data_IF_560412927506
#
_entry.id   IF_560412927506
#
_cell.length_a   1.000
_cell.length_b   1.000
_cell.length_c   1.000
_cell.angle_alpha   90.00
_cell.angle_beta   90.00
_cell.angle_gamma   90.00
#
_symmetry.space_group_name_H-M   'P 1'
#
loop_
_entity.id
_entity.type
_entity.pdbx_description
1 polymer ?
#
# COMPACT_ATOMS: atom_id res chain seq x y z
N UNK A 1 27.42 -20.87 -12.13
CA UNK A 1 26.98 -19.88 -11.04
C UNK A 1 27.52 -18.53 -11.51
N UNK A 2 26.69 -18.23 -12.56
CA UNK A 2 27.55 -16.46 -12.98
C UNK A 2 27.58 -15.81 -12.34
N UNK A 3 28.45 -15.15 -11.18
CA UNK A 3 28.37 -14.01 -10.34
C UNK A 3 28.18 -13.02 -11.16
N UNK A 4 27.32 -12.32 -11.63
CA UNK A 4 26.96 -10.56 -12.26
C UNK A 4 27.94 -10.02 -11.33
N UNK A 5 29.35 -9.49 -12.01
CA UNK A 5 29.59 -8.34 -11.79
C UNK A 5 28.55 -7.06 -11.83
N UNK A 6 28.12 -7.04 -10.76
CA UNK A 6 27.34 -5.79 -10.69
C UNK A 6 28.61 -4.65 -10.68
N UNK A 7 28.59 -4.42 -11.96
CA UNK A 7 29.72 -2.87 -11.95
C UNK A 7 28.38 -1.50 -11.18
N UNK A 8 29.15 -0.38 -10.96
CA UNK A 8 28.58 0.83 -10.67
C UNK A 8 27.28 1.33 -11.20
N UNK A 9 27.10 0.80 -12.89
CA UNK A 9 26.39 1.40 -13.69
C UNK A 9 25.10 0.50 -13.46
N UNK A 10 25.36 -0.57 -13.12
CA UNK A 10 24.30 -2.09 -13.05
C UNK A 10 23.73 -1.58 -11.82
N UNK A 11 24.10 -1.33 -10.80
CA UNK A 11 23.64 -0.75 -9.30
C UNK A 11 23.16 0.62 -9.60
N UNK A 12 23.52 1.44 -9.95
CA UNK A 12 22.48 2.71 -10.14
C UNK A 12 21.01 2.26 -11.62
N UNK A 13 21.31 1.59 -12.23
CA UNK A 13 19.86 1.03 -12.87
C UNK A 13 19.28 -0.04 -12.08
N UNK A 14 19.09 -0.63 -11.23
CA UNK A 14 18.59 -1.71 -9.85
C UNK A 14 18.34 0.07 -8.83
N UNK A 15 18.72 0.59 -8.51
CA UNK A 15 18.10 1.80 -7.56
C UNK A 15 17.53 2.64 -8.24
N UNK A 16 17.52 3.00 -9.78
CA UNK A 16 16.38 3.77 -10.33
C UNK A 16 15.18 2.94 -10.28
N UNK A 17 15.03 1.67 -10.73
CA UNK A 17 14.13 0.85 -11.34
C UNK A 17 13.25 0.63 -9.76
N UNK A 18 14.05 0.77 -8.63
CA UNK A 18 13.32 0.41 -7.69
C UNK A 18 12.57 1.15 -6.87
N UNK A 19 13.54 2.62 -6.95
CA UNK A 19 12.53 3.60 -6.91
C UNK A 19 11.26 4.58 -7.67
N UNK A 20 11.52 4.17 -9.04
CA UNK A 20 10.12 3.81 -10.05
C UNK A 20 9.19 3.17 -9.34
N UNK A 21 9.76 1.48 -8.96
CA UNK A 21 8.75 1.02 -8.52
C UNK A 21 8.14 0.97 -7.03
N UNK A 22 8.59 1.89 -6.37
CA UNK A 22 8.11 2.25 -4.67
C UNK A 22 7.29 3.30 -5.35
N UNK A 23 7.11 3.96 -6.27
CA UNK A 23 6.43 5.43 -6.77
C UNK A 23 5.25 4.17 -7.09
N UNK A 24 4.89 4.17 -8.05
CA UNK A 24 4.42 3.30 -8.67
C UNK A 24 3.54 2.41 -8.09
N UNK A 25 3.85 1.75 -6.95
CA UNK A 25 3.42 0.65 -5.95
C UNK A 25 2.23 2.09 -4.68
N UNK A 26 3.26 3.10 -4.36
CA UNK A 26 2.56 4.35 -4.05
C UNK A 26 1.17 4.68 -4.10
N UNK A 27 1.17 4.94 -5.82
CA UNK A 27 0.23 5.35 -6.51
C UNK A 27 -0.61 4.63 -6.43
N UNK A 28 -0.68 2.82 -6.76
CA UNK A 28 -1.46 2.07 -5.82
C UNK A 28 -1.99 2.00 -4.58
N UNK A 29 -1.60 2.11 -3.99
CA UNK A 29 -1.96 1.92 -2.55
C UNK A 29 -2.82 3.29 -2.42
N UNK A 30 -2.70 4.19 -2.55
CA UNK A 30 -3.29 6.03 -2.89
C UNK A 30 -4.82 5.14 -3.78
N UNK A 31 -4.98 4.97 -4.86
CA UNK A 31 -5.84 4.28 -5.55
C UNK A 31 -6.85 3.63 -4.87
N UNK A 32 -6.24 2.17 -4.59
CA UNK A 32 -7.11 1.50 -3.51
C UNK A 32 -7.52 1.84 -2.42
N UNK A 33 -6.68 2.94 -1.68
CA UNK A 33 -7.08 3.53 -0.02
C UNK A 33 -8.94 4.75 -0.55
N UNK A 34 -8.65 5.21 -1.50
CA UNK A 34 -9.37 6.37 -2.08
C UNK A 34 -10.50 4.98 -2.71
N UNK A 35 -10.54 4.38 -3.47
CA UNK A 35 -11.56 3.32 -4.03
C UNK A 35 -12.38 2.73 -2.62
N UNK A 36 -11.79 1.88 -1.50
CA UNK A 36 -12.39 1.49 -0.32
C UNK A 36 -13.06 2.98 0.59
N UNK A 37 -12.07 4.08 0.95
CA UNK A 37 -13.10 5.13 1.00
C UNK A 37 -14.03 6.00 0.41
N UNK A 38 -14.23 6.28 -0.74
CA UNK A 38 -15.33 6.37 -1.73
C UNK A 38 -16.32 5.57 -1.95
N UNK A 39 -16.04 4.02 -1.56
CA UNK A 39 -17.26 3.11 -1.65
C UNK A 39 -17.80 3.24 -0.32
N UNK A 40 -17.30 3.16 1.03
CA UNK A 40 -17.55 3.51 2.17
C UNK A 40 -18.38 5.05 2.56
N UNK A 41 -18.38 5.73 1.78
CA UNK A 41 -18.55 7.24 2.12
C UNK A 41 -19.95 6.73 1.25
N UNK A 42 -20.27 6.26 -0.41
CA UNK A 42 -21.14 5.77 -0.59
C UNK A 42 -22.29 5.35 0.41
N UNK A 43 -21.89 4.45 0.82
CA UNK A 43 -22.82 3.58 1.49
C UNK A 43 -23.28 4.27 2.52
N UNK A 44 -22.17 5.17 3.59
CA UNK A 44 -22.70 5.95 4.45
C UNK A 44 -24.06 6.94 4.12
N UNK A 45 -24.03 7.36 2.69
CA UNK A 45 -25.07 8.59 2.39
C UNK A 45 -25.97 7.78 1.89
N UNK A 46 -26.26 6.24 1.30
CA UNK A 46 -26.80 6.36 0.93
C UNK A 46 -27.38 5.13 2.24
N UNK A 47 -27.24 5.04 2.95
CA UNK A 47 -27.71 5.14 4.21
C UNK A 47 -28.31 6.28 5.53
N UNK A 48 -27.96 6.94 5.47
CA UNK A 48 -27.80 8.28 6.26
C UNK A 48 -28.81 8.15 7.51
N UNK A 49 -30.49 7.61 6.84
CA UNK A 49 -31.18 7.58 7.61
C UNK A 49 -31.64 6.56 8.17
N UNK A 50 -30.84 5.53 7.87
CA UNK A 50 -30.85 4.25 9.12
C UNK A 50 -29.94 4.56 9.56
N UNK A 51 -28.87 4.98 9.93
CA UNK A 51 -27.38 5.23 10.66
C UNK A 51 -28.24 6.19 11.80
N UNK A 52 -28.74 7.82 10.96
CA UNK A 52 -29.45 8.69 11.87
C UNK A 52 -29.98 8.12 13.22
N UNK A 53 -31.71 7.11 12.54
CA UNK A 53 -31.91 6.39 13.56
C UNK A 53 -31.21 5.83 14.84
N UNK A 54 -30.23 5.27 14.79
CA UNK A 54 -29.08 4.81 15.57
C UNK A 54 -29.36 5.44 17.16
N UNK A 55 -29.99 5.35 18.10
CA UNK A 55 -30.05 5.81 19.29
C UNK A 55 -28.94 5.77 20.20
N UNK A 56 -27.67 5.57 19.51
CA UNK A 56 -26.58 5.49 20.43
C UNK A 56 -25.27 5.45 19.64
N UNK A 57 -23.90 5.89 19.55
CA UNK A 57 -23.06 5.41 18.53
C UNK A 57 -23.08 3.80 18.48
N UNK A 58 -22.72 3.10 19.76
CA UNK A 58 -22.67 1.26 19.23
C UNK A 58 -24.07 1.22 18.34
N UNK A 59 -24.61 1.08 18.21
CA UNK A 59 -26.03 0.89 17.77
C UNK A 59 -25.40 1.48 15.93
N UNK A 60 -24.98 2.27 15.92
CA UNK A 60 -24.84 3.28 14.88
C UNK A 60 -23.12 2.15 13.70
N UNK A 61 -22.99 1.85 15.00
CA UNK A 61 -21.43 1.34 14.44
C UNK A 61 -22.09 -0.12 13.79
N UNK A 62 -23.21 -0.58 14.55
CA UNK A 62 -23.37 -2.10 14.61
C UNK A 62 -23.90 -2.27 12.60
N UNK A 63 -24.62 -1.14 12.46
CA UNK A 63 -25.51 -0.54 11.18
C UNK A 63 -24.74 -0.47 9.77
N UNK A 64 -23.67 0.42 10.38
CA UNK A 64 -22.89 0.10 9.68
C UNK A 64 -21.54 -0.71 9.12
N UNK A 65 -21.52 -1.53 10.54
CA UNK A 65 -21.17 -3.07 10.34
C UNK A 65 -21.58 -3.58 9.22
N UNK A 66 -23.32 -4.08 9.46
CA UNK A 66 -24.25 -4.55 8.52
C UNK A 66 -24.14 -3.65 7.38
N UNK A 67 -24.33 -2.82 6.73
CA UNK A 67 -24.27 -2.05 5.78
C UNK A 67 -23.18 -2.53 4.81
N UNK A 68 -21.60 -2.45 5.39
CA UNK A 68 -20.50 -2.88 4.85
C UNK A 68 -20.14 -4.30 4.72
N UNK A 69 -21.11 -4.93 4.81
CA UNK A 69 -20.67 -6.76 5.27
C UNK A 69 -21.11 -7.10 3.41
N UNK A 70 -20.50 -6.92 2.64
CA UNK A 70 -20.85 -6.96 1.08
C UNK A 70 -19.51 -7.24 0.69
N UNK A 71 -20.03 -8.22 -0.37
CA UNK A 71 -18.49 -9.16 -0.94
C UNK A 71 -17.85 -7.71 -1.51
N UNK A 72 -18.22 -6.51 -2.26
CA UNK A 72 -17.43 -5.34 -2.65
C UNK A 72 -17.09 -5.21 -2.21
N UNK A 73 -17.21 -4.82 -0.43
CA UNK A 73 -16.35 -3.49 0.21
C UNK A 73 -15.12 -5.33 1.03
N UNK A 74 -15.24 -6.56 1.00
CA UNK A 74 -14.59 -7.25 0.97
C UNK A 74 -13.43 -7.11 0.11
N UNK A 75 -13.69 -7.21 -1.16
CA UNK A 75 -12.67 -7.28 -2.12
C UNK A 75 -11.73 -6.01 -2.71
N UNK A 76 -12.58 -4.70 -1.76
CA UNK A 76 -12.07 -3.38 -1.96
C UNK A 76 -10.72 -3.66 -0.40
N UNK A 77 -11.34 -3.91 0.46
CA UNK A 77 -10.70 -4.15 1.56
C UNK A 77 -9.29 -4.96 1.22
N UNK A 78 -9.32 -6.30 0.64
CA UNK A 78 -8.02 -7.10 0.05
C UNK A 78 -7.60 -6.87 -0.89
N UNK A 79 -7.77 -5.69 -1.96
CA UNK A 79 -7.48 -4.82 -2.71
C UNK A 79 -6.52 -3.88 -2.31
N UNK A 80 -7.12 -3.24 -1.12
CA UNK A 80 -5.84 -2.69 -0.28
C UNK A 80 -4.78 -3.06 0.32
N UNK A 81 -5.52 -4.29 1.23
CA UNK A 81 -4.03 -4.95 1.87
C UNK A 81 -2.92 -5.13 0.81
N UNK A 82 -3.31 -6.00 -0.34
CA UNK A 82 -2.39 -6.15 -1.28
C UNK A 82 -1.92 -5.28 -1.80
N UNK A 83 -2.04 -3.87 -1.95
CA UNK A 83 -1.59 -2.78 -1.96
C UNK A 83 -0.63 -2.59 -1.15
N UNK A 84 -0.84 -2.41 -0.10
CA UNK A 84 -0.10 -1.66 1.27
C UNK A 84 1.05 -2.86 1.42
N UNK A 85 0.71 -4.08 1.29
CA UNK A 85 1.75 -5.07 1.01
C UNK A 85 3.10 -4.78 -0.59
N UNK A 86 2.34 -4.43 -1.20
CA UNK A 86 3.02 -4.38 -2.73
C UNK A 86 3.94 -3.04 -2.97
N UNK A 87 3.82 -2.25 -1.41
CA UNK A 87 4.43 -0.93 -0.83
C UNK A 87 4.84 -1.05 0.02
N UNK A 88 5.06 -2.10 0.95
CA UNK A 88 5.90 -2.05 1.92
C UNK A 88 7.27 -3.24 1.24
N UNK A 89 6.91 -4.16 0.58
CA UNK A 89 7.95 -5.00 -0.44
C UNK A 89 8.78 -4.02 -0.89
N UNK A 90 8.03 -2.84 -2.17
CA UNK A 90 9.23 -2.22 -2.71
C UNK A 90 10.23 -1.09 -1.77
N UNK A 91 9.73 -0.60 -0.51
CA UNK A 91 10.60 0.13 0.36
C UNK A 91 11.24 -0.84 0.58
N UNK A 92 11.42 -2.00 1.13
CA UNK A 92 11.92 -2.59 1.72
C UNK A 92 13.51 -3.26 0.84
N UNK A 93 13.14 -3.06 -0.25
CA UNK A 93 13.87 -3.19 -1.45
C UNK A 93 14.63 -2.14 -1.57
N UNK A 94 14.13 -0.88 -1.41
CA UNK A 94 14.94 0.86 -1.78
C UNK A 94 15.86 1.17 -0.45
N UNK A 95 15.06 0.46 0.61
CA UNK A 95 16.40 0.49 1.85
C UNK A 95 17.35 -0.83 1.81
N UNK A 96 17.18 -1.94 1.58
CA UNK A 96 18.43 -3.06 0.86
C UNK A 96 19.39 -2.21 0.17
N UNK A 97 18.86 -1.57 -1.51
CA UNK A 97 19.70 -1.41 -2.22
C UNK A 97 20.32 -0.20 -1.17
N UNK A 98 20.13 0.86 -0.71
CA UNK A 98 20.81 1.70 -0.10
C UNK A 98 21.49 1.58 1.27
N UNK A 99 21.49 0.12 1.67
CA UNK A 99 22.84 -0.33 2.43
C UNK A 99 23.19 -1.12 2.04
N UNK A 100 23.05 -1.94 0.78
CA UNK A 100 24.05 -2.24 -0.11
C UNK A 100 25.40 -0.88 -0.81
N UNK A 101 24.78 0.23 -1.20
CA UNK A 101 25.68 0.99 -1.51
C UNK A 101 26.95 1.64 -0.44
N UNK A 102 26.20 1.93 1.07
CA UNK A 102 26.79 2.17 2.03
C UNK A 102 27.79 1.21 2.48
N UNK A 103 27.41 -0.11 2.14
CA UNK A 103 28.77 -0.68 2.53
C UNK A 103 29.78 -1.43 1.22
N UNK A 104 29.56 -1.42 0.34
CA UNK A 104 30.68 -1.27 -0.57
C UNK A 104 31.00 0.73 -0.72
N UNK A 105 30.83 1.49 -0.45
CA UNK A 105 31.42 3.00 -0.04
C UNK A 105 32.50 2.60 1.04
N UNK A 106 32.04 1.96 1.83
CA UNK A 106 32.45 2.07 3.50
C UNK A 106 34.15 0.78 2.84
N UNK A 107 33.72 -0.18 2.60
CA UNK A 107 34.66 -1.23 1.61
C UNK A 107 35.50 -0.57 0.39
N UNK A 108 35.39 0.35 -0.28
CA UNK A 108 35.94 1.11 -0.84
C UNK A 108 37.23 2.39 -0.14
N UNK A 109 37.17 2.29 0.89
CA UNK A 109 37.51 3.55 1.88
C UNK A 109 38.33 2.66 2.65
N UNK A 110 38.44 1.34 2.92
CA UNK A 110 39.54 0.51 3.56
C UNK A 110 40.43 -0.28 3.08
#
# INVERSE_FOLDING_TARGET
MDGTKLDAEGLAGEISRAYERLTATRRGLVAATDALSDHERGAKVENADTLLEAKNERTASLYLEGILDTPEHAELLSAKRRAELTYYEARMEVERLELLVRLLEASSRA
#
